data_IF_160125889192
#
_entry.id   IF_160125889192
#
_cell.length_a   1.000
_cell.length_b   1.000
_cell.length_c   1.000
_cell.angle_alpha   90.00
_cell.angle_beta   90.00
_cell.angle_gamma   90.00
#
_symmetry.space_group_name_H-M   'P 1'
#
loop_
_entity.id
_entity.type
_entity.pdbx_description
1 polymer ?
#
# COMPACT_ATOMS: atom_id res chain seq x y z
N UNK A 1 -0.19 25.11 4.25
CA UNK A 1 1.15 24.03 4.97
C UNK A 1 0.05 23.03 5.57
N UNK A 2 -0.56 23.42 6.57
CA UNK A 2 -1.24 22.28 7.66
C UNK A 2 -2.17 21.16 6.64
N UNK A 3 -3.14 21.77 5.78
CA UNK A 3 -3.95 20.94 4.53
C UNK A 3 -2.94 19.96 4.49
N UNK A 4 -2.00 20.17 3.49
CA UNK A 4 -1.18 19.61 2.56
C UNK A 4 -0.26 18.49 3.73
N UNK A 5 0.12 18.32 5.22
CA UNK A 5 0.70 17.48 5.74
C UNK A 5 -0.43 16.43 5.72
N UNK A 6 -2.36 16.41 5.57
CA UNK A 6 -2.83 15.51 5.77
C UNK A 6 -3.40 14.77 4.31
N UNK A 7 -3.69 15.77 3.51
CA UNK A 7 -3.67 15.47 2.50
C UNK A 7 -2.78 14.24 1.51
N UNK A 8 -1.83 14.67 1.81
CA UNK A 8 -0.28 13.96 1.33
C UNK A 8 -1.04 12.25 1.71
N UNK A 9 -0.46 11.92 2.89
CA UNK A 9 -1.51 10.54 3.42
C UNK A 9 -2.66 10.08 3.33
N UNK A 10 -3.54 10.85 3.55
CA UNK A 10 -5.01 10.43 2.91
C UNK A 10 -4.93 10.02 1.57
N UNK A 11 -4.36 10.80 0.46
CA UNK A 11 -4.36 10.41 -0.53
C UNK A 11 -3.56 8.93 -1.22
N UNK A 12 -2.54 9.02 -0.04
CA UNK A 12 -1.44 7.70 -0.19
C UNK A 12 -2.42 6.39 -0.07
N UNK A 13 -3.08 6.83 1.44
CA UNK A 13 -3.81 5.72 1.34
C UNK A 13 -4.88 4.97 0.38
N UNK A 14 -5.83 5.95 0.00
CA UNK A 14 -6.70 5.68 -0.23
C UNK A 14 -6.57 4.96 -2.00
N UNK A 15 -4.97 5.86 -2.62
CA UNK A 15 -4.51 4.84 -3.58
C UNK A 15 -4.07 3.72 -3.02
N UNK A 16 -3.77 3.23 -2.09
CA UNK A 16 -3.42 1.45 -1.75
C UNK A 16 -4.78 0.89 -1.12
N UNK A 17 -5.36 1.34 -0.74
CA UNK A 17 -7.10 0.94 -1.16
C UNK A 17 -7.38 0.32 -2.30
N UNK A 18 -6.84 1.41 -3.04
CA UNK A 18 -7.44 0.59 -4.77
C UNK A 18 -6.96 -0.36 -5.01
N UNK A 19 -5.49 -0.57 -4.95
CA UNK A 19 -4.25 -0.94 -5.41
C UNK A 19 -5.16 -2.81 -4.53
N UNK A 20 -4.88 -3.08 -3.33
CA UNK A 20 -5.12 -3.66 -2.04
C UNK A 20 -6.42 -4.56 -2.41
N UNK A 21 -7.71 -3.53 -3.17
CA UNK A 21 -9.03 -3.87 -3.64
C UNK A 21 -8.61 -4.93 -4.59
N UNK A 22 -7.72 -4.93 -5.63
CA UNK A 22 -7.51 -5.65 -6.59
C UNK A 22 -6.61 -6.64 -6.41
N UNK A 23 -5.60 -6.53 -5.87
CA UNK A 23 -4.56 -7.54 -5.22
C UNK A 23 -5.75 -8.69 -4.24
N UNK A 24 -6.45 -8.25 -3.28
CA UNK A 24 -7.45 -9.35 -2.68
C UNK A 24 -8.56 -10.16 -3.88
N UNK A 25 -9.17 -9.42 -4.94
CA UNK A 25 -9.73 -10.31 -5.89
C UNK A 25 -9.35 -10.66 -6.64
N UNK A 26 -7.54 -10.72 -6.99
CA UNK A 26 -6.58 -11.30 -7.60
C UNK A 26 -6.39 -12.53 -7.05
N UNK A 27 -6.44 -12.68 -5.52
CA UNK A 27 -5.94 -13.38 -4.58
C UNK A 27 -7.38 -14.69 -4.56
N UNK A 28 -8.60 -14.02 -4.48
CA UNK A 28 -9.82 -14.78 -4.50
C UNK A 28 -9.60 -15.95 -5.87
N UNK A 29 -9.49 -14.96 -6.85
CA UNK A 29 -9.44 -15.89 -8.36
C UNK A 29 -8.20 -16.95 -8.14
N UNK A 30 -7.18 -16.39 -7.63
CA UNK A 30 -5.94 -17.24 -7.66
C UNK A 30 -6.07 -18.63 -6.97
N UNK A 31 -6.73 -18.29 -5.54
CA UNK A 31 -7.36 -19.64 -4.48
C UNK A 31 -8.91 -20.35 -4.79
N UNK A 32 -9.00 -19.89 -6.09
CA UNK A 32 -10.65 -20.60 -6.72
C UNK A 32 -9.45 -22.21 -7.15
N UNK A 33 -10.85 -23.02 -6.31
CA UNK A 33 -10.29 -24.45 -6.28
C UNK A 33 -9.31 -25.24 -4.86
N UNK A 34 -9.03 -24.09 -4.13
CA UNK A 34 -7.99 -23.86 -2.94
C UNK A 34 -9.45 -24.59 -2.02
N UNK A 35 -9.02 -25.34 -1.14
CA UNK A 35 -9.72 -26.11 0.14
C UNK A 35 -9.98 -24.99 1.17
N UNK A 36 -11.17 -24.90 1.65
CA UNK A 36 -11.37 -23.61 2.29
C UNK A 36 -10.36 -23.48 3.77
N UNK A 37 -10.11 -24.99 4.11
CA UNK A 37 -9.26 -24.52 4.90
C UNK A 37 -8.05 -23.74 4.81
N UNK A 38 -7.45 -23.79 3.91
CA UNK A 38 -5.94 -22.92 3.03
C UNK A 38 -7.04 -21.54 2.91
N UNK A 39 -7.52 -21.59 2.00
CA UNK A 39 -8.15 -20.10 1.42
C UNK A 39 -8.60 -19.35 2.70
N UNK A 40 -9.59 -19.33 3.40
CA UNK A 40 -9.78 -18.75 5.02
C UNK A 40 -8.50 -17.85 5.52
N UNK A 41 -7.32 -18.62 6.09
CA UNK A 41 -6.44 -17.88 6.40
C UNK A 41 -5.17 -17.15 5.10
N UNK A 42 -5.11 -17.46 4.07
CA UNK A 42 -4.21 -16.64 3.20
C UNK A 42 -5.09 -15.41 2.84
N UNK A 43 -6.53 -15.20 2.93
CA UNK A 43 -7.32 -13.88 3.12
C UNK A 43 -6.69 -13.19 4.07
N UNK A 44 -6.86 -13.77 5.45
CA UNK A 44 -6.83 -12.84 6.17
C UNK A 44 -5.06 -12.69 6.80
N UNK A 45 -4.39 -13.39 6.23
CA UNK A 45 -2.80 -12.67 5.54
C UNK A 45 -2.78 -11.72 5.07
N UNK A 46 -3.41 -11.85 4.08
CA UNK A 46 -3.29 -10.62 2.80
C UNK A 46 -4.29 -8.82 3.75
N UNK A 47 -5.40 -9.53 4.00
CA UNK A 47 -5.80 -8.51 4.41
C UNK A 47 -4.90 -7.40 5.84
N UNK A 48 -4.03 -8.58 6.85
CA UNK A 48 -3.31 -7.78 8.13
C UNK A 48 -2.22 -7.13 6.80
N UNK A 49 -1.27 -7.86 5.87
CA UNK A 49 -0.32 -7.25 4.93
C UNK A 49 -0.56 -5.57 4.28
N UNK A 50 -2.00 -5.60 3.92
CA UNK A 50 -2.54 -4.83 3.21
C UNK A 50 -2.48 -3.51 4.65
N UNK A 51 -3.76 -4.09 5.72
CA UNK A 51 -2.93 -2.85 6.75
C UNK A 51 -1.72 -2.42 7.34
N UNK A 52 -0.95 -3.16 7.32
CA UNK A 52 0.45 -3.26 7.38
C UNK A 52 0.83 -1.67 6.76
N UNK A 53 0.52 -2.31 5.77
CA UNK A 53 1.37 -1.30 4.55
C UNK A 53 0.53 0.00 4.80
N UNK A 54 -0.61 0.00 4.83
CA UNK A 54 -1.22 1.37 5.08
C UNK A 54 -0.49 2.02 6.36
N UNK A 55 -0.40 1.35 7.57
CA UNK A 55 -0.15 2.18 8.68
C UNK A 55 1.11 2.57 7.85
N UNK A 56 2.27 1.94 7.71
CA UNK A 56 3.74 2.25 6.80
C UNK A 56 3.54 3.37 6.28
N UNK A 57 2.54 3.65 4.90
CA UNK A 57 2.57 4.30 4.15
C UNK A 57 2.13 5.76 4.60
N UNK A 58 1.21 5.78 5.65
CA UNK A 58 0.72 6.76 6.49
C UNK A 58 1.92 7.41 7.32
N UNK A 59 2.66 7.14 7.54
CA UNK A 59 3.72 7.40 8.24
C UNK A 59 4.70 7.98 7.39
N UNK A 60 5.33 6.58 6.30
CA UNK A 60 5.88 7.17 5.24
C UNK A 60 5.89 8.40 4.79
N UNK A 61 4.89 8.76 4.36
CA UNK A 61 4.19 9.78 3.59
C UNK A 61 4.49 10.72 4.16
N UNK A 62 3.84 11.39 5.63
CA UNK A 62 4.25 12.31 6.45
C UNK A 62 5.65 12.61 6.75
N UNK A 63 6.50 11.72 6.64
CA UNK A 63 7.95 11.87 6.98
C UNK A 63 8.30 12.56 6.04
N UNK A 64 8.18 11.67 4.61
CA UNK A 64 8.69 12.31 3.36
C UNK A 64 8.26 13.54 2.88
N UNK A 65 7.17 14.07 3.03
CA UNK A 65 6.71 15.36 2.98
C UNK A 65 7.49 16.47 3.73
N UNK A 66 7.61 15.96 5.38
CA UNK A 66 8.35 16.79 6.36
C UNK A 66 10.01 16.68 5.61
N UNK A 67 10.49 15.91 5.79
CA UNK A 67 11.83 16.18 4.75
C UNK A 67 12.03 16.78 3.79
N UNK A 68 11.27 16.60 2.99
CA UNK A 68 11.14 17.55 1.30
C UNK A 68 11.47 18.74 1.84
N UNK A 69 10.15 19.04 2.87
CA UNK A 69 10.05 20.65 2.91
C UNK A 69 11.06 21.21 4.07
N UNK A 70 11.92 20.43 4.47
CA UNK A 70 13.19 21.18 5.04
C UNK A 70 13.80 20.98 4.14
N UNK A 71 14.36 20.38 3.41
CA UNK A 71 15.58 19.71 2.32
C UNK A 71 15.60 20.75 0.98
N UNK A 72 13.96 21.33 0.21
CA UNK A 72 14.28 21.80 -0.29
C UNK A 72 13.30 23.21 -0.63
N UNK A 73 13.64 23.71 -1.81
CA UNK A 73 12.80 25.45 -1.63
C UNK A 73 11.61 25.00 -2.92
N UNK A 74 11.35 24.05 -3.59
CA UNK A 74 10.57 23.57 -4.33
C UNK A 74 9.36 24.10 -4.03
N UNK A 75 8.00 23.89 -5.19
CA UNK A 75 7.29 24.55 -4.77
C UNK A 75 6.04 23.21 -4.11
N UNK A 76 5.34 23.83 -3.42
CA UNK A 76 4.26 22.71 -2.86
C UNK A 76 3.95 21.50 -3.76
N UNK A 77 3.44 22.13 -5.06
CA UNK A 77 3.18 21.68 -5.92
C UNK A 77 3.88 20.53 -6.80
N UNK A 78 5.31 20.33 -6.56
CA UNK A 78 6.16 19.36 -6.65
C UNK A 78 6.22 18.53 -5.72
N UNK A 79 6.55 18.83 -4.23
CA UNK A 79 6.81 18.31 -3.17
C UNK A 79 5.83 17.15 -2.86
N UNK A 80 4.37 17.78 -3.11
CA UNK A 80 3.94 16.21 -2.16
C UNK A 80 3.54 15.65 -3.82
N UNK A 81 3.64 15.17 -4.53
CA UNK A 81 3.05 14.17 -5.72
C UNK A 81 4.54 13.35 -5.53
N UNK A 82 5.39 13.64 -5.66
CA UNK A 82 6.52 12.62 -5.51
C UNK A 82 6.56 12.62 -3.47
N UNK A 83 6.10 13.23 -3.00
CA UNK A 83 5.87 12.18 -1.38
C UNK A 83 4.79 11.24 -1.49
N UNK A 84 3.80 11.27 -2.48
CA UNK A 84 3.18 10.27 -2.97
C UNK A 84 3.48 9.02 -3.51
N UNK A 85 3.82 9.48 -4.88
CA UNK A 85 4.15 8.74 -5.78
C UNK A 85 5.89 7.67 -5.08
N UNK A 86 6.27 8.32 -4.53
CA UNK A 86 7.53 7.33 -3.97
C UNK A 86 7.06 6.27 -2.76
N UNK A 87 6.16 6.69 -2.02
CA UNK A 87 5.56 6.08 -1.25
C UNK A 87 4.30 4.76 -1.40
N UNK A 88 3.55 5.28 -2.68
CA UNK A 88 2.43 4.27 -3.65
C UNK A 88 3.26 3.67 -3.79
N UNK A 89 4.43 3.81 -4.52
CA UNK A 89 5.69 2.75 -5.15
C UNK A 89 6.01 1.66 -4.44
N UNK A 90 6.44 2.36 -3.43
CA UNK A 90 7.04 1.45 -2.59
C UNK A 90 5.88 0.34 -2.00
N UNK A 91 4.97 0.87 -1.35
CA UNK A 91 3.92 0.09 -0.47
C UNK A 91 3.32 -1.25 -1.71
N UNK A 92 3.01 -0.38 -2.79
CA UNK A 92 2.48 -1.48 -3.66
C UNK A 92 3.68 -2.61 -3.94
N UNK A 93 5.27 -2.37 -4.53
CA UNK A 93 5.77 -3.15 -4.44
C UNK A 93 5.55 -4.10 -3.41
N UNK A 94 5.52 -3.81 -2.13
CA UNK A 94 5.44 -5.09 -0.90
C UNK A 94 4.28 -5.89 -1.00
N UNK A 95 3.01 -4.90 -1.44
CA UNK A 95 1.82 -5.83 -1.47
C UNK A 95 1.67 -6.79 -2.71
N UNK A 96 2.43 -6.23 -4.13
CA UNK A 96 2.72 -7.16 -4.92
C UNK A 96 3.29 -8.59 -5.12
N UNK A 97 5.13 -8.48 -4.08
CA UNK A 97 5.47 -9.58 -3.56
C UNK A 97 4.80 -10.58 -2.42
N UNK A 98 4.22 -9.82 -1.71
CA UNK A 98 3.29 -10.24 -0.74
C UNK A 98 2.19 -11.04 -1.26
N UNK A 99 1.59 -10.65 -2.29
CA UNK A 99 0.70 -11.42 -3.56
C UNK A 99 0.89 -12.91 -3.89
N UNK A 100 2.44 -12.45 -4.39
CA UNK A 100 2.55 -13.57 -5.45
C UNK A 100 3.19 -14.46 -4.52
N UNK A 101 3.93 -14.53 -3.13
CA UNK A 101 4.01 -15.43 -2.24
C UNK A 101 2.97 -16.27 -1.47
N UNK A 102 1.58 -15.46 -1.36
CA UNK A 102 0.38 -15.71 -0.97
C UNK A 102 0.30 -16.62 -1.45
N UNK A 103 -0.14 -16.55 -3.08
CA UNK A 103 -0.84 -17.27 -4.58
C UNK A 103 0.40 -18.79 -4.47
N UNK A 104 1.86 -18.52 -4.11
CA UNK A 104 2.48 -19.50 -4.60
C UNK A 104 2.28 -20.36 -3.41
N UNK A 105 1.99 -20.23 -2.00
CA UNK A 105 1.59 -20.78 -0.50
C UNK A 105 -0.09 -21.56 -0.90
N UNK A 106 -0.48 -20.78 -1.34
CA UNK A 106 -2.00 -21.48 -1.86
C UNK A 106 -2.30 -22.23 -2.65
N UNK A 107 -0.91 -22.56 -3.54
CA UNK A 107 -0.90 -23.48 -4.72
C UNK A 107 -0.32 -24.73 -4.66
N UNK A 108 0.71 -24.65 -3.35
CA UNK A 108 1.76 -25.41 -3.14
C UNK A 108 0.99 -26.44 -1.86
#
# INVERSE_FOLDING_TARGET
>A
MRVAVWLVPSLAVASLLVVGSFGLLGLLVALNGVSEARGGPLVITYLVLLLATIVFALWASRWSFQRLTLRTTWSLWVRAPIAIIATVALATAILVTGFFVLVLLGVS
#
